data_IF_613637392591
#
_entry.id   IF_613637392591
#
_cell.length_a   1.000
_cell.length_b   1.000
_cell.length_c   1.000
_cell.angle_alpha   90.00
_cell.angle_beta   90.00
_cell.angle_gamma   90.00
#
_symmetry.space_group_name_H-M   'P 1'
#
loop_
_entity.id
_entity.type
_entity.pdbx_description
1 polymer ?
#
# COMPACT_ATOMS: atom_id res chain seq x y z
N UNK A 1 -38.88 -12.51 -4.52
CA UNK A 1 -37.46 -12.04 -4.48
C UNK A 1 -36.55 -12.86 -3.77
N UNK A 2 -35.85 -14.15 -4.35
CA UNK A 2 -34.84 -14.60 -3.77
C UNK A 2 -33.31 -13.59 -3.43
N UNK A 3 -32.88 -12.76 -2.55
CA UNK A 3 -31.85 -12.39 -1.98
C UNK A 3 -30.74 -13.51 -2.36
N UNK A 4 -29.87 -13.33 -3.67
CA UNK A 4 -28.57 -14.29 -3.61
C UNK A 4 -27.65 -14.08 -2.07
N UNK A 5 -27.76 -14.38 -1.48
CA UNK A 5 -26.67 -14.49 -0.16
C UNK A 5 -25.15 -14.51 -0.90
N UNK A 6 -24.73 -13.68 -1.01
CA UNK A 6 -22.54 -13.71 -1.37
C UNK A 6 -22.32 -14.65 -0.01
N UNK A 7 -21.58 -15.18 -0.53
CA UNK A 7 -20.53 -15.81 0.79
C UNK A 7 -19.76 -14.73 1.29
N UNK A 8 -19.11 -14.96 2.45
CA UNK A 8 -18.08 -14.26 3.06
C UNK A 8 -16.76 -14.01 2.58
N UNK A 9 -16.66 -15.60 1.83
CA UNK A 9 -15.40 -15.99 0.84
C UNK A 9 -15.33 -15.03 -0.08
N UNK A 10 -16.86 -15.28 -1.03
CA UNK A 10 -16.61 -13.78 -2.05
C UNK A 10 -16.81 -12.59 -1.81
N UNK A 11 -17.05 -12.14 -0.85
CA UNK A 11 -16.96 -11.40 -0.13
C UNK A 11 -15.71 -10.50 0.15
N UNK A 12 -14.60 -11.54 0.59
CA UNK A 12 -13.48 -11.69 1.06
C UNK A 12 -12.71 -10.94 -0.04
N UNK A 13 -12.92 -11.86 -1.00
CA UNK A 13 -11.92 -11.92 -2.31
C UNK A 13 -12.16 -10.58 -3.14
N UNK A 14 -13.74 -10.29 -3.48
CA UNK A 14 -13.99 -9.41 -4.53
C UNK A 14 -14.45 -7.73 -3.35
N UNK A 15 -14.10 -7.99 -2.50
CA UNK A 15 -15.06 -6.48 -2.09
C UNK A 15 -13.32 -5.37 -1.86
N UNK A 16 -12.54 -5.94 -1.26
CA UNK A 16 -11.34 -4.91 -1.36
C UNK A 16 -10.71 -4.94 -2.72
N UNK A 17 -11.04 -5.19 -3.83
CA UNK A 17 -10.71 -5.01 -5.20
C UNK A 17 -11.49 -4.13 -5.56
N UNK A 18 -12.58 -4.13 -4.98
CA UNK A 18 -13.76 -2.82 -6.02
C UNK A 18 -13.59 -1.49 -4.69
N UNK A 19 -12.98 -1.82 -3.15
CA UNK A 19 -12.47 -0.55 -2.76
C UNK A 19 -11.04 0.28 -3.07
N UNK A 20 -10.75 -1.05 -4.10
CA UNK A 20 -9.18 -0.37 -4.55
C UNK A 20 -9.02 0.52 -5.42
N UNK A 21 -10.29 0.16 -6.58
CA UNK A 21 -10.73 1.33 -7.38
C UNK A 21 -11.30 2.17 -7.76
N UNK A 22 -12.67 1.98 -6.59
CA UNK A 22 -13.10 3.30 -6.28
C UNK A 22 -12.53 4.18 -5.44
N UNK A 23 -11.78 3.82 -4.17
CA UNK A 23 -11.12 4.81 -4.02
C UNK A 23 -9.80 5.39 -4.30
N UNK A 24 -9.55 4.64 -5.51
CA UNK A 24 -8.11 5.18 -6.59
C UNK A 24 -8.77 6.18 -7.70
N UNK A 25 -10.41 5.83 -7.85
CA UNK A 25 -11.06 6.64 -8.64
C UNK A 25 -11.37 7.98 -7.97
N UNK A 26 -11.39 8.08 -6.54
CA UNK A 26 -11.65 9.45 -6.00
C UNK A 26 -10.51 10.09 -5.71
N UNK A 27 -9.25 10.02 -5.59
CA UNK A 27 -7.95 10.32 -5.80
C UNK A 27 -8.18 11.04 -7.32
N UNK A 28 -8.32 10.16 -8.34
CA UNK A 28 -8.07 10.61 -9.86
C UNK A 28 -9.28 11.78 -9.75
N UNK A 29 -10.20 11.85 -9.58
CA UNK A 29 -11.29 12.96 -9.52
C UNK A 29 -10.77 14.13 -8.80
N UNK A 30 -9.79 13.92 -7.78
CA UNK A 30 -9.27 14.76 -7.03
C UNK A 30 -7.62 15.09 -7.66
N UNK A 31 -7.44 14.64 -8.98
CA UNK A 31 -6.35 15.55 -9.25
C UNK A 31 -6.20 17.00 -9.95
N UNK A 32 -7.45 17.93 -10.26
CA UNK A 32 -7.20 19.34 -9.68
C UNK A 32 -6.77 20.05 -8.46
N UNK A 33 -6.38 18.98 -7.48
CA UNK A 33 -6.16 19.85 -7.03
C UNK A 33 -4.39 20.22 -6.17
N UNK A 34 -3.91 20.70 -7.62
CA UNK A 34 -2.52 21.14 -7.48
C UNK A 34 -1.57 21.74 -6.27
N UNK A 35 -2.55 22.08 -5.73
CA UNK A 35 -1.66 23.24 -4.83
C UNK A 35 -1.08 21.80 -3.29
N UNK A 36 -1.84 20.75 -3.40
CA UNK A 36 -1.74 19.81 -2.58
C UNK A 36 -0.89 18.85 -3.47
N UNK A 37 -0.11 18.73 -4.16
CA UNK A 37 0.34 17.57 -5.34
C UNK A 37 1.93 17.07 -4.38
N UNK A 38 2.32 16.25 -4.22
CA UNK A 38 3.80 16.24 -3.50
C UNK A 38 4.79 16.39 -5.23
N UNK A 39 4.43 16.36 -6.36
CA UNK A 39 4.98 16.49 -7.38
C UNK A 39 4.01 17.16 -8.62
N UNK A 40 5.00 18.45 -9.34
CA UNK A 40 4.37 18.84 -10.45
C UNK A 40 3.47 17.85 -11.47
N UNK A 41 2.24 18.09 -11.68
CA UNK A 41 1.50 17.61 -12.56
C UNK A 41 2.20 17.49 -13.89
N UNK A 42 1.64 16.09 -13.84
CA UNK A 42 2.52 15.84 -15.76
C UNK A 42 3.96 15.28 -15.40
N UNK A 43 4.83 15.74 -14.38
CA UNK A 43 5.55 15.31 -13.92
C UNK A 43 5.96 13.19 -14.05
N UNK A 44 4.32 12.82 -13.33
CA UNK A 44 4.36 11.31 -13.67
C UNK A 44 4.69 10.82 -14.88
N UNK A 45 3.92 11.46 -16.06
CA UNK A 45 4.18 11.24 -17.39
C UNK A 45 5.77 11.23 -18.08
N UNK A 46 6.82 12.16 -17.02
CA UNK A 46 8.00 12.04 -17.64
C UNK A 46 8.90 11.23 -17.26
N UNK A 47 8.55 10.96 -15.81
CA UNK A 47 9.50 10.32 -14.83
C UNK A 47 8.68 8.61 -14.85
N UNK A 48 7.85 8.31 -14.68
CA UNK A 48 8.17 6.91 -14.76
C UNK A 48 7.82 6.35 -15.95
N UNK A 49 8.54 4.97 -15.85
CA UNK A 49 8.97 4.44 -16.90
C UNK A 49 7.99 3.94 -17.86
N UNK A 50 6.72 3.47 -17.94
CA UNK A 50 5.65 3.02 -18.10
C UNK A 50 4.14 3.70 -18.08
N UNK A 51 3.66 3.49 -19.25
CA UNK A 51 2.70 4.45 -19.07
C UNK A 51 1.03 4.11 -17.81
N UNK A 52 0.12 4.57 -18.09
CA UNK A 52 -0.76 4.61 -17.05
C UNK A 52 -1.82 3.18 -17.57
N UNK A 53 -1.95 2.88 -18.81
CA UNK A 53 -2.56 2.12 -19.54
C UNK A 53 -1.54 0.45 -19.28
N UNK A 54 -0.36 0.52 -19.00
CA UNK A 54 0.71 -0.10 -18.62
C UNK A 54 0.39 -0.81 -17.39
N UNK A 55 -0.08 0.12 -16.24
CA UNK A 55 0.18 0.14 -14.68
C UNK A 55 -1.23 -0.86 -14.34
N UNK A 56 -2.50 0.11 -15.11
CA UNK A 56 -4.16 -0.54 -14.77
C UNK A 56 -4.28 -2.13 -15.72
N UNK A 57 -3.29 -2.44 -16.96
CA UNK A 57 -2.95 -3.66 -17.30
C UNK A 57 -1.96 -4.91 -16.28
N UNK A 58 -1.35 -4.17 -15.46
CA UNK A 58 -0.37 -4.73 -14.21
C UNK A 58 -1.28 -5.52 -13.12
N UNK A 59 -1.60 -4.02 -12.77
CA UNK A 59 -2.97 -4.28 -11.72
C UNK A 59 -4.12 -5.35 -11.87
N UNK A 60 -4.26 -5.28 -12.87
CA UNK A 60 -5.36 -6.37 -13.26
C UNK A 60 -5.24 -7.70 -13.43
N UNK A 61 -3.44 -7.58 -13.52
CA UNK A 61 -3.15 -9.35 -14.10
C UNK A 61 -2.66 -10.07 -12.36
N UNK A 62 -2.65 -8.74 -11.50
CA UNK A 62 -1.97 -9.08 -9.64
C UNK A 62 -2.96 -9.50 -9.77
N UNK A 63 -4.24 -8.53 -9.64
CA UNK A 63 -5.56 -8.86 -8.53
C UNK A 63 -6.05 -10.55 -9.21
N UNK A 64 -6.07 -10.32 -10.75
CA UNK A 64 -6.50 -12.17 -11.01
C UNK A 64 -5.81 -13.09 -10.04
N UNK A 65 -4.77 -13.16 -10.22
CA UNK A 65 -3.14 -13.60 -9.49
C UNK A 65 -4.04 -14.34 -7.72
N UNK A 66 -4.17 -12.61 -7.52
CA UNK A 66 -5.08 -13.01 -6.10
C UNK A 66 -5.97 -13.40 -6.00
N UNK A 67 -7.20 -13.60 -7.10
CA UNK A 67 -8.66 -13.74 -6.72
C UNK A 67 -8.15 -15.37 -7.28
N UNK A 68 -7.10 -15.47 -8.03
CA UNK A 68 -7.12 -17.11 -8.76
C UNK A 68 -6.49 -18.33 -6.77
N UNK A 69 -5.86 -17.53 -6.40
CA UNK A 69 -5.32 -18.02 -5.00
C UNK A 69 -6.12 -17.91 -3.83
N UNK A 70 -7.18 -16.74 -3.60
CA UNK A 70 -8.07 -16.77 -2.54
C UNK A 70 -9.25 -17.91 -2.92
N UNK A 71 -9.67 -17.94 -4.31
CA UNK A 71 -10.40 -18.66 -4.56
C UNK A 71 -9.62 -20.58 -4.21
N UNK A 72 -8.76 -20.76 -4.75
CA UNK A 72 -7.70 -22.11 -4.31
C UNK A 72 -8.20 -22.33 -3.00
N UNK A 73 -7.58 -21.43 -2.09
CA UNK A 73 -7.34 -21.33 -0.39
C UNK A 73 -8.83 -21.65 -0.04
N UNK A 74 -9.84 -21.04 -0.06
CA UNK A 74 -11.18 -21.55 0.10
C UNK A 74 -11.65 -23.09 -0.18
N UNK A 75 -11.15 -23.35 -1.51
CA UNK A 75 -11.36 -24.61 -1.75
C UNK A 75 -10.55 -25.73 -0.65
N UNK A 76 -9.53 -25.36 -0.32
CA UNK A 76 -8.70 -26.30 0.35
C UNK A 76 -8.99 -26.09 1.71
N UNK A 77 -9.91 -24.69 2.83
CA UNK A 77 -9.98 -24.78 3.66
C UNK A 77 -11.03 -24.10 4.35
N UNK A 78 -12.13 -24.24 3.30
CA UNK A 78 -13.27 -23.96 3.18
C UNK A 78 -14.17 -25.12 4.33
N UNK A 79 -14.89 -24.30 5.45
CA UNK A 79 -15.54 -25.35 6.40
C UNK A 79 -17.25 -25.96 5.83
N UNK A 80 -16.81 -27.11 5.06
CA UNK A 80 -18.24 -27.42 4.85
C UNK A 80 -19.30 -27.33 5.91
N UNK A 81 -19.24 -27.29 6.95
CA UNK A 81 -20.31 -27.15 8.02
C UNK A 81 -21.32 -26.08 8.17
N UNK A 82 -21.47 -25.41 7.40
CA UNK A 82 -22.47 -24.10 6.76
C UNK A 82 -23.19 -23.49 8.19
N UNK A 83 -21.81 -23.82 8.93
CA UNK A 83 -22.29 -22.50 10.49
C UNK A 83 -21.37 -21.34 10.09
N UNK A 84 -22.00 -19.59 9.81
CA UNK A 84 -21.62 -18.85 10.32
C UNK A 84 -20.58 -18.76 11.29
N UNK A 85 -19.06 -18.41 11.72
CA UNK A 85 -18.61 -18.12 12.91
C UNK A 85 -19.56 -16.65 13.17
N UNK A 86 -19.46 -16.52 14.83
CA UNK A 86 -20.07 -15.78 15.62
C UNK A 86 -19.18 -14.79 15.39
N UNK A 87 -19.89 -13.53 15.40
CA UNK A 87 -18.82 -12.11 15.51
C UNK A 87 -18.54 -12.12 16.73
N UNK A 88 -17.35 -11.66 16.96
CA UNK A 88 -16.85 -11.23 18.20
C UNK A 88 -17.09 -9.89 18.62
N UNK A 89 -17.18 -8.97 20.16
CA UNK A 89 -17.71 -8.44 20.11
C UNK A 89 -16.60 -7.33 19.52
N UNK A 90 -17.42 -5.74 19.65
CA UNK A 90 -16.63 -4.87 19.26
C UNK A 90 -15.20 -4.13 19.71
N UNK A 91 -14.84 -4.63 20.92
CA UNK A 91 -13.62 -4.84 21.66
C UNK A 91 -12.38 -5.93 21.22
N UNK A 92 -12.93 -7.21 20.77
CA UNK A 92 -12.47 -7.75 20.29
C UNK A 92 -11.85 -7.62 18.78
N UNK A 93 -12.81 -7.26 17.70
CA UNK A 93 -12.76 -6.70 16.73
C UNK A 93 -11.61 -5.39 16.29
N UNK A 94 -11.43 -4.61 17.53
CA UNK A 94 -10.81 -3.57 17.44
C UNK A 94 -8.86 -3.72 17.96
N UNK A 95 -8.93 -5.13 19.06
CA UNK A 95 -8.26 -5.78 19.22
C UNK A 95 -7.28 -6.43 18.28
N UNK A 96 -8.35 -7.08 17.56
CA UNK A 96 -7.80 -7.81 16.27
C UNK A 96 -7.46 -7.18 14.97
N UNK A 97 -7.97 -5.68 14.95
CA UNK A 97 -7.41 -5.39 14.20
C UNK A 97 -5.76 -4.88 14.37
N UNK A 98 -5.70 -4.10 15.62
CA UNK A 98 -4.23 -3.83 16.03
C UNK A 98 -3.30 -4.86 15.76
N UNK A 99 -3.29 -6.51 16.36
CA UNK A 99 -2.94 -7.19 16.13
C UNK A 99 -2.37 -7.34 14.55
N UNK A 100 -3.47 -7.43 13.76
CA UNK A 100 -3.26 -7.64 12.09
C UNK A 100 -2.32 -6.84 11.99
N UNK A 101 -2.35 -5.44 11.84
CA UNK A 101 -1.64 -4.38 11.24
C UNK A 101 -0.51 -4.24 11.76
N UNK A 102 0.07 -4.67 13.20
CA UNK A 102 0.70 -5.20 13.77
C UNK A 102 1.82 -6.04 13.17
N UNK A 103 1.08 -7.13 12.84
CA UNK A 103 1.69 -8.74 12.04
C UNK A 103 1.75 -7.96 10.32
N UNK A 104 1.10 -7.04 9.47
CA UNK A 104 1.22 -7.04 8.58
C UNK A 104 2.80 -5.71 8.49
N UNK A 105 2.57 -5.04 8.89
CA UNK A 105 3.68 -4.05 9.19
C UNK A 105 4.98 -4.72 9.65
N UNK A 106 4.52 -5.76 10.24
CA UNK A 106 6.39 -6.53 10.30
C UNK A 106 6.83 -7.47 9.57
N UNK A 107 5.83 -8.36 8.33
CA UNK A 107 5.77 -9.06 7.36
C UNK A 107 6.43 -8.57 6.39
N UNK A 108 5.41 -7.07 6.54
CA UNK A 108 6.07 -6.73 4.34
C UNK A 108 6.89 -6.01 5.08
N UNK A 109 7.66 -5.23 5.75
CA UNK A 109 8.95 -4.49 6.37
C UNK A 109 10.18 -5.58 5.58
N UNK A 110 9.80 -6.77 6.48
CA UNK A 110 11.22 -7.32 6.49
C UNK A 110 11.15 -7.90 4.91
N UNK A 111 10.27 -8.22 4.21
CA UNK A 111 10.30 -8.62 3.00
C UNK A 111 10.66 -7.85 1.96
N UNK A 112 10.16 -6.34 2.17
CA UNK A 112 10.10 -5.40 1.32
C UNK A 112 11.86 -4.88 1.53
N UNK A 113 12.36 -4.49 2.72
CA UNK A 113 14.04 -4.58 2.79
C UNK A 113 14.48 -5.52 2.13
N UNK A 114 14.59 -6.43 2.10
CA UNK A 114 15.18 -7.85 1.80
C UNK A 114 15.45 -7.99 0.34
N UNK A 115 13.68 -7.46 -0.23
CA UNK A 115 13.77 -7.03 -1.90
C UNK A 115 14.42 -6.16 -2.71
N UNK A 116 14.62 -5.33 -1.56
CA UNK A 116 15.93 -3.79 -2.23
C UNK A 116 16.95 -4.37 -1.74
N UNK A 117 17.67 -5.11 -0.78
CA UNK A 117 18.90 -5.31 -0.21
C UNK A 117 19.59 -6.85 -1.19
N UNK A 118 18.52 -7.47 -1.56
CA UNK A 118 18.64 -8.43 -2.35
C UNK A 118 19.06 -8.05 -3.86
N UNK A 119 20.29 -7.85 -4.44
CA UNK A 119 20.28 -7.71 -5.46
C UNK A 119 19.67 -7.91 -6.78
N UNK A 120 19.18 -9.51 -7.17
CA UNK A 120 18.32 -10.22 -7.81
C UNK A 120 16.88 -9.83 -7.37
N UNK A 121 16.36 -9.97 -6.49
CA UNK A 121 14.84 -9.45 -5.87
C UNK A 121 14.65 -8.47 -6.58
N UNK A 122 15.55 -7.12 -6.27
CA UNK A 122 15.53 -5.69 -6.74
C UNK A 122 15.23 -5.69 -8.09
N UNK A 123 16.37 -6.03 -9.03
CA UNK A 123 16.30 -5.98 -10.45
C UNK A 123 15.12 -6.70 -11.10
N UNK A 124 14.93 -8.10 -10.90
CA UNK A 124 13.70 -8.57 -11.09
C UNK A 124 12.38 -8.74 -10.82
N UNK A 125 12.31 -8.44 -9.84
CA UNK A 125 10.71 -8.64 -9.22
C UNK A 125 10.56 -7.22 -8.72
N UNK A 126 11.01 -6.10 -7.81
CA UNK A 126 10.80 -4.99 -7.24
C UNK A 126 11.00 -3.87 -7.78
N UNK A 127 12.00 -4.20 -8.67
CA UNK A 127 12.18 -2.64 -9.59
C UNK A 127 11.03 -2.56 -10.55
N UNK A 128 10.34 -3.51 -10.92
CA UNK A 128 9.00 -3.10 -11.52
C UNK A 128 8.11 -1.97 -10.54
N UNK A 129 7.85 -2.19 -10.01
CA UNK A 129 6.84 -1.36 -8.44
C UNK A 129 7.71 0.20 -8.75
N UNK A 130 9.16 0.00 -8.52
CA UNK A 130 9.68 1.52 -8.39
C UNK A 130 9.99 1.68 -10.04
N UNK A 131 9.39 1.33 -11.00
CA UNK A 131 9.43 2.31 -12.38
C UNK A 131 8.46 3.59 -12.10
N UNK A 132 7.61 3.52 -11.25
CA UNK A 132 6.61 4.56 -10.40
C UNK A 132 7.06 5.63 -9.57
N UNK A 133 8.36 6.04 -10.33
CA UNK A 133 9.05 7.09 -9.38
C UNK A 133 8.13 7.98 -8.97
N UNK A 134 7.38 8.57 -9.22
CA UNK A 134 6.34 9.47 -9.07
C UNK A 134 5.04 8.43 -8.41
N UNK A 135 4.95 8.05 -7.46
CA UNK A 135 3.45 7.11 -7.28
C UNK A 135 2.09 8.16 -7.23
N UNK A 136 1.31 7.31 -7.92
CA UNK A 136 0.07 7.83 -8.14
C UNK A 136 -1.13 6.65 -7.52
N UNK A 137 -2.04 6.82 -7.02
CA UNK A 137 -3.48 6.07 -6.30
C UNK A 137 -3.68 4.43 -6.85
N UNK A 138 -3.72 4.67 -8.14
CA UNK A 138 -3.64 3.01 -9.05
C UNK A 138 -3.18 2.44 -9.21
N UNK A 139 -1.74 3.27 -9.30
CA UNK A 139 -0.79 2.22 -9.25
C UNK A 139 0.29 1.28 -7.77
N UNK A 140 -0.70 1.80 -6.90
CA UNK A 140 -0.14 1.11 -5.58
C UNK A 140 -0.05 -0.50 -5.54
N UNK A 141 -0.51 -1.58 -6.55
CA UNK A 141 -0.62 -2.74 -6.65
C UNK A 141 -0.08 -2.62 -7.73
N UNK A 142 0.28 -2.11 -8.66
CA UNK A 142 1.29 -2.32 -9.71
C UNK A 142 3.03 -2.98 -9.48
N UNK A 143 3.13 -4.07 -9.01
CA UNK A 143 4.14 -4.75 -8.70
C UNK A 143 4.09 -6.50 -9.33
N UNK A 144 5.26 -6.99 -9.55
CA UNK A 144 5.49 -8.32 -10.16
C UNK A 144 4.53 -9.03 -9.24
N UNK A 145 3.88 -10.19 -9.80
CA UNK A 145 2.90 -11.31 -9.56
C UNK A 145 3.52 -12.05 -8.37
N UNK A 146 4.40 -12.45 -7.97
CA UNK A 146 5.84 -12.84 -6.60
C UNK A 146 5.44 -12.14 -5.86
N UNK A 147 6.15 -10.88 -5.93
CA UNK A 147 6.03 -9.84 -4.65
C UNK A 147 4.41 -9.52 -4.12
N UNK A 148 3.25 -9.52 -5.35
CA UNK A 148 2.32 -9.08 -4.34
C UNK A 148 1.97 -10.94 -3.81
N UNK A 149 2.30 -11.72 -4.23
CA UNK A 149 2.10 -12.87 -3.68
C UNK A 149 2.98 -13.29 -2.00
N UNK A 150 4.12 -12.42 -1.90
CA UNK A 150 4.89 -12.37 -0.92
C UNK A 150 4.52 -11.34 0.02
N UNK A 151 4.25 -10.35 -0.44
CA UNK A 151 4.20 -9.28 0.29
C UNK A 151 2.50 -9.02 0.54
N UNK A 152 1.39 -8.75 -0.08
CA UNK A 152 0.11 -8.48 0.00
C UNK A 152 -0.63 -10.16 0.63
N UNK A 153 -0.11 -11.16 -0.15
CA UNK A 153 -0.97 -12.46 -0.12
C UNK A 153 -0.78 -13.40 1.14
N UNK A 154 0.56 -13.44 1.67
CA UNK A 154 1.52 -14.36 2.68
C UNK A 154 1.12 -13.41 3.62
N UNK A 155 1.31 -11.55 3.95
CA UNK A 155 1.48 -10.90 4.83
C UNK A 155 0.06 -10.68 4.99
N UNK A 156 -0.82 -10.84 4.45
CA UNK A 156 -2.53 -10.68 4.38
C UNK A 156 -3.04 -12.10 4.97
N UNK A 157 -2.64 -13.15 5.11
CA UNK A 157 -3.00 -14.62 5.33
C UNK A 157 -1.96 -14.81 6.56
N UNK A 158 -1.02 -13.93 7.22
CA UNK A 158 -0.43 -14.01 8.50
C UNK A 158 -1.41 -13.53 9.61
N UNK A 159 -1.85 -12.17 9.25
CA UNK A 159 -2.65 -10.88 9.84
C UNK A 159 -3.58 -11.91 10.27
N UNK A 160 -4.63 -12.25 9.28
CA UNK A 160 -5.16 -12.67 9.46
C UNK A 160 -5.35 -14.16 10.46
N UNK A 161 -4.83 -15.18 10.10
CA UNK A 161 -4.64 -16.12 11.29
C UNK A 161 -4.06 -15.93 12.33
N UNK A 162 -3.08 -14.55 12.97
CA UNK A 162 -2.41 -14.67 13.76
C UNK A 162 -3.55 -13.71 14.81
N UNK A 163 -4.03 -12.75 14.31
CA UNK A 163 -5.16 -12.36 14.70
C UNK A 163 -6.75 -12.71 15.09
N UNK A 164 -6.90 -14.36 14.70
CA UNK A 164 -8.27 -14.90 14.95
C UNK A 164 -9.25 -14.48 14.26
N UNK A 165 -9.45 -13.15 13.66
CA UNK A 165 -10.75 -12.48 12.99
C UNK A 165 -11.47 -13.55 12.62
N UNK A 166 -12.74 -13.13 12.57
CA UNK A 166 -13.32 -14.11 11.38
C UNK A 166 -13.40 -13.81 9.93
N UNK A 167 -13.58 -14.32 9.24
CA UNK A 167 -13.63 -13.91 7.43
C UNK A 167 -14.42 -12.18 7.28
N UNK A 168 -15.66 -12.21 8.01
CA UNK A 168 -16.12 -10.87 8.22
C UNK A 168 -15.51 -9.79 8.93
N UNK A 169 -15.05 -9.86 9.80
CA UNK A 169 -14.03 -9.29 10.07
C UNK A 169 -12.52 -8.55 9.24
N UNK A 170 -12.35 -9.75 8.49
CA UNK A 170 -11.58 -10.07 7.74
C UNK A 170 -12.01 -9.01 6.50
N UNK A 171 -12.50 -8.66 5.99
CA UNK A 171 -13.55 -8.12 4.63
C UNK A 171 -13.40 -6.69 5.26
N UNK A 172 -13.60 -6.25 5.87
CA UNK A 172 -13.37 -4.78 7.04
C UNK A 172 -11.84 -4.68 6.87
N UNK A 173 -11.03 -5.32 7.73
CA UNK A 173 -9.48 -4.81 7.46
C UNK A 173 -9.33 -5.29 6.60
N UNK A 174 -9.16 -6.09 5.37
CA UNK A 174 -8.45 -5.72 4.32
C UNK A 174 -8.31 -4.62 3.04
N UNK A 175 -10.51 -4.29 3.29
CA UNK A 175 -10.14 -3.09 2.74
C UNK A 175 -9.72 -1.94 3.28
N UNK A 176 -9.66 -2.12 4.66
CA UNK A 176 -8.89 -0.77 5.34
C UNK A 176 -7.67 -0.75 4.96
N UNK A 177 -6.98 -1.71 4.91
CA UNK A 177 -5.64 -2.05 4.86
C UNK A 177 -5.82 -1.70 3.36
N UNK A 178 -6.41 -1.85 2.32
CA UNK A 178 -6.37 -1.37 0.69
C UNK A 178 -6.30 0.00 0.95
N UNK A 179 -7.16 0.76 1.30
CA UNK A 179 -7.28 2.16 1.23
C UNK A 179 -6.44 2.61 1.76
N UNK A 180 -5.67 2.60 2.86
CA UNK A 180 -4.39 2.85 3.38
C UNK A 180 -3.07 3.08 2.20
N UNK A 181 -3.21 1.61 1.57
CA UNK A 181 -1.96 1.15 0.54
C UNK A 181 -2.09 2.16 -0.36
N UNK A 182 -3.22 2.71 -0.64
CA UNK A 182 -3.75 3.75 -1.87
C UNK A 182 -3.14 4.79 -1.59
N UNK A 183 -3.66 5.44 -0.69
CA UNK A 183 -3.68 6.62 0.57
C UNK A 183 -2.36 6.68 0.63
N UNK A 184 -1.83 5.32 0.79
CA UNK A 184 0.05 5.58 0.97
C UNK A 184 0.38 5.99 -0.81
N UNK A 185 0.10 5.99 -1.79
CA UNK A 185 0.68 6.02 -3.41
C UNK A 185 0.09 7.52 -4.13
N UNK A 186 -1.19 7.97 -3.37
CA UNK A 186 -2.01 8.53 -3.85
C UNK A 186 -1.23 10.14 -4.76
N UNK A 187 -0.28 10.55 -3.69
CA UNK A 187 0.69 11.46 -4.04
C UNK A 187 0.24 13.00 -3.87
N UNK A 188 -0.89 13.17 -2.95
CA UNK A 188 -1.82 13.78 -2.08
C UNK A 188 -1.95 14.60 -1.16
N UNK A 189 -1.18 15.57 -0.56
CA UNK A 189 -1.42 15.59 0.71
C UNK A 189 -2.33 16.61 1.21
N UNK A 190 -3.97 15.92 1.29
CA UNK A 190 -4.97 16.81 1.23
C UNK A 190 -5.25 17.27 2.82
N UNK A 191 -5.47 18.35 3.23
CA UNK A 191 -5.75 19.12 4.14
C UNK A 191 -6.71 17.97 5.28
N UNK A 192 -6.51 17.43 6.43
CA UNK A 192 -8.03 16.64 7.37
C UNK A 192 -7.73 15.38 6.90
N UNK A 193 -6.55 15.42 5.84
CA UNK A 193 -6.81 13.70 5.74
C UNK A 193 -6.28 12.53 7.21
N UNK A 194 -7.66 12.31 7.69
CA UNK A 194 -7.34 11.00 9.00
C UNK A 194 -6.21 10.13 9.07
N UNK A 195 -6.13 9.36 7.70
CA UNK A 195 -5.16 8.20 7.43
C UNK A 195 -3.57 9.17 8.21
N UNK A 196 -3.60 10.63 7.38
CA UNK A 196 -2.09 11.08 7.93
C UNK A 196 -2.21 11.32 9.27
N UNK A 197 -3.51 11.88 9.57
CA UNK A 197 -3.38 12.10 11.31
C UNK A 197 -2.76 10.92 12.53
N UNK A 198 -3.67 9.70 11.53
CA UNK A 198 -4.10 8.42 12.66
C UNK A 198 -1.90 7.32 12.12
N UNK A 199 -1.40 7.86 11.45
CA UNK A 199 -1.08 7.24 10.69
C UNK A 199 0.62 7.80 10.22
N UNK A 200 1.83 7.38 10.35
CA UNK A 200 3.42 8.31 10.01
C UNK A 200 3.62 7.47 9.03
N UNK A 201 3.43 6.34 8.06
CA UNK A 201 2.93 6.00 7.12
C UNK A 201 1.92 6.80 6.09
N UNK A 202 2.27 7.24 4.82
CA UNK A 202 1.31 8.39 4.45
C UNK A 202 2.63 8.46 3.05
N UNK A 203 1.44 9.45 2.03
CA UNK A 203 1.98 9.70 0.68
C UNK A 203 3.21 10.67 0.87
N UNK A 204 4.16 11.10 1.71
CA UNK A 204 4.89 11.80 1.95
C UNK A 204 6.31 11.03 2.09
N UNK A 205 5.95 10.24 3.19
CA UNK A 205 6.88 8.92 3.75
C UNK A 205 7.17 7.91 2.53
N UNK A 206 5.90 7.37 1.59
CA UNK A 206 6.33 6.46 0.93
C UNK A 206 6.94 7.47 -0.57
N UNK A 207 6.96 8.62 -0.92
CA UNK A 207 6.98 9.08 -2.40
C UNK A 207 8.59 9.61 -1.88
N UNK A 208 9.11 9.55 -0.52
CA UNK A 208 10.64 9.20 -0.47
C UNK A 208 11.32 8.08 -0.90
N UNK A 209 10.53 6.93 -0.13
CA UNK A 209 10.92 5.49 -0.91
C UNK A 209 11.31 5.37 -2.47
N UNK A 210 9.92 6.30 -3.27
CA UNK A 210 10.47 5.48 -4.91
C UNK A 210 11.02 6.72 -5.43
N UNK A 211 11.45 7.74 -4.91
CA UNK A 211 12.67 8.69 -5.51
C UNK A 211 14.34 7.85 -5.79
N UNK A 212 14.60 8.00 -6.43
CA UNK A 212 15.84 7.53 -6.70
C UNK A 212 17.17 7.02 -5.49
N UNK A 213 17.17 8.62 -4.97
CA UNK A 213 17.78 8.01 -3.77
C UNK A 213 17.11 7.55 -2.14
N UNK A 214 15.84 7.50 -2.60
CA UNK A 214 15.00 6.63 -1.27
C UNK A 214 15.06 5.34 -1.14
N UNK A 215 15.64 4.34 -1.71
CA UNK A 215 15.55 3.20 -2.19
C UNK A 215 16.25 2.23 -0.99
N UNK A 216 17.43 3.05 -0.17
CA UNK A 216 17.69 2.67 1.19
C UNK A 216 16.65 2.99 2.70
N UNK A 217 15.65 4.10 2.41
CA UNK A 217 14.79 4.36 3.00
C UNK A 217 13.46 4.20 3.48
N UNK A 218 12.47 4.00 4.25
CA UNK A 218 11.19 3.87 4.20
C UNK A 218 10.74 2.80 3.81
N UNK A 219 10.84 1.94 4.47
CA UNK A 219 10.52 0.12 3.68
C UNK A 219 9.47 0.47 4.72
N UNK A 220 9.21 0.27 5.64
CA UNK A 220 7.66 0.01 6.94
C UNK A 220 6.53 0.43 5.50
N UNK A 221 5.51 -0.40 5.43
CA UNK A 221 4.31 -0.64 5.42
C UNK A 221 3.09 -1.49 5.38
N UNK A 222 1.92 -1.25 5.91
CA UNK A 222 1.20 0.25 5.63
C UNK A 222 0.93 1.16 6.31
N UNK A 223 1.11 0.41 7.74
CA UNK A 223 0.29 1.62 8.46
C UNK A 223 1.66 2.44 9.56
N UNK A 224 2.20 1.90 10.24
CA UNK A 224 3.51 2.20 10.98
C UNK A 224 5.04 2.48 10.53
N UNK A 225 5.75 2.89 11.23
CA UNK A 225 7.08 3.10 10.71
C UNK A 225 8.38 2.62 11.76
N UNK A 226 7.64 1.97 12.44
CA UNK A 226 7.99 1.87 13.84
C UNK A 226 9.52 0.75 13.10
N UNK A 227 9.53 0.08 12.37
CA UNK A 227 10.11 -0.90 11.99
C UNK A 227 11.88 -0.06 11.59
N UNK A 228 11.49 1.05 10.34
CA UNK A 228 12.19 2.10 10.19
C UNK A 228 13.35 2.87 11.09
N UNK A 229 12.43 3.04 12.37
CA UNK A 229 12.93 3.90 13.16
C UNK A 229 13.64 2.46 14.26
N UNK A 230 13.23 2.08 14.16
CA UNK A 230 14.08 0.61 15.15
C UNK A 230 15.64 0.25 14.36
N UNK A 231 15.28 -0.10 13.11
CA UNK A 231 16.39 -0.32 12.21
C UNK A 231 17.68 0.28 11.60
N UNK A 232 17.15 1.76 12.11
CA UNK A 232 17.47 3.00 11.26
C UNK A 232 17.68 3.27 10.04
N UNK A 233 16.43 2.85 9.00
CA UNK A 233 16.52 2.97 8.14
C UNK A 233 15.01 3.96 7.92
N UNK A 234 14.56 4.78 8.82
CA UNK A 234 14.01 6.42 8.61
C UNK A 234 14.69 6.84 7.90
N UNK A 235 13.72 7.48 7.52
CA UNK A 235 13.90 9.06 6.59
C UNK A 235 13.31 10.26 7.53
N UNK A 236 13.77 11.02 7.56
CA UNK A 236 12.97 11.88 8.41
C UNK A 236 12.81 13.05 7.71
N UNK A 237 11.78 13.91 7.27
CA UNK A 237 11.11 14.94 6.02
C UNK A 237 10.09 16.04 6.72
N UNK A 238 10.33 16.72 6.48
CA UNK A 238 9.20 18.13 6.02
C UNK A 238 8.50 18.32 5.19
N UNK A 239 7.28 18.98 4.89
CA UNK A 239 6.78 19.52 3.96
C UNK A 239 7.10 20.78 3.31
N UNK A 240 7.36 21.23 2.32
CA UNK A 240 7.54 22.62 2.50
C UNK A 240 6.85 23.04 1.19
N UNK A 241 5.96 24.01 0.66
CA UNK A 241 5.39 24.75 -0.34
C UNK A 241 6.28 25.19 -1.41
N UNK A 242 6.30 25.34 -2.39
CA UNK A 242 7.09 24.95 -3.88
C UNK A 242 6.76 26.36 -4.16
N UNK A 243 7.36 27.30 -4.97
CA UNK A 243 7.36 28.42 -5.45
C UNK A 243 5.99 28.13 -6.32
N UNK A 244 6.47 27.18 -7.25
CA UNK A 244 5.39 27.28 -8.14
C UNK A 244 3.58 26.71 -8.01
N UNK A 245 3.65 26.34 -6.88
CA UNK A 245 2.22 25.56 -6.45
C UNK A 245 2.74 24.08 -5.77
N UNK A 246 1.85 23.38 -4.76
CA UNK A 246 2.17 22.59 -4.64
C UNK A 246 2.97 22.14 -3.22
N UNK A 247 3.52 21.09 -2.83
CA UNK A 247 4.37 20.72 -1.52
C UNK A 247 5.70 19.62 -2.17
N UNK A 248 6.85 19.85 -1.67
CA UNK A 248 8.11 18.62 -1.37
C UNK A 248 8.80 18.61 -0.25
N UNK A 249 8.65 17.52 -0.52
CA UNK A 249 9.54 16.61 0.45
C UNK A 249 10.88 17.49 0.49
N UNK A 250 11.42 18.01 1.90
CA UNK A 250 12.80 19.20 2.36
C UNK A 250 13.47 17.73 3.41
N UNK A 251 14.99 17.39 3.38
CA UNK A 251 15.31 17.03 4.79
C UNK A 251 16.54 17.56 5.44
N UNK A 252 16.42 19.48 5.18
CA UNK A 252 16.85 19.89 5.97
C UNK A 252 18.10 20.12 5.04
N UNK A 253 18.65 21.70 5.20
CA UNK A 253 19.62 21.97 4.37
C UNK A 253 20.89 21.43 3.59
N UNK A 254 21.46 20.89 4.89
CA UNK A 254 23.01 19.91 4.19
C UNK A 254 22.65 18.67 3.59
N UNK A 255 21.46 18.18 4.06
CA UNK A 255 20.99 16.81 3.53
C UNK A 255 20.14 17.22 2.35
N UNK A 256 19.77 18.11 1.87
CA UNK A 256 19.33 18.36 0.44
C UNK A 256 20.39 18.79 -0.52
N UNK A 257 21.68 19.30 0.26
CA UNK A 257 22.54 19.41 -0.68
C UNK A 257 23.26 18.48 -1.05
N UNK A 258 23.75 17.51 -0.22
CA UNK A 258 24.17 16.42 -0.39
C UNK A 258 23.36 15.45 -1.46
N UNK A 259 21.80 15.50 -1.50
CA UNK A 259 20.86 14.60 -2.53
C UNK A 259 21.17 15.18 -3.95
N UNK A 260 21.85 16.52 -4.08
CA UNK A 260 21.11 17.58 -5.22
C UNK A 260 23.14 16.76 -5.80
N UNK A 261 23.62 16.67 -4.90
CA UNK A 261 25.68 16.28 -5.47
C UNK A 261 25.31 14.68 -5.85
N UNK A 262 24.27 13.66 -5.35
CA UNK A 262 24.11 12.91 -5.33
C UNK A 262 23.33 12.05 -6.64
N UNK A 263 22.32 13.18 -7.66
CA UNK A 263 22.22 13.19 -8.07
C UNK A 263 22.09 12.79 -9.69
N UNK A 264 23.77 13.43 -10.11
CA UNK A 264 24.65 12.97 -11.48
C UNK A 264 25.45 12.37 -11.48
#
# INVERSE_FOLDING_TARGET
>A
MAFIEISDELLGTFVPIAVYWLYSGVYMLLEGWDEYRLHPKGEENVKNVVSKATVVKGVLVQQTFQVAISLLLFKIIGDETGTPPTQPSTAIIILQFIVAMLVMDTWQYFIHRYMHINKFLYKHIHSKHHTLVVPYAFGALYNHPLEGLLLDTVGGALSFLVSGMTPRTGIYFFSFATVKTVDDHCGLWLPGNLLHVLFRNNCAYHDIHHQLYGSKYNFSQPFFVMWDKILGTYMPYTLEARKEGGLENSFGLYFDLFLLMVQF
#
